data_IF_450118746610
#
_entry.id   IF_450118746610
#
_cell.length_a   1.000
_cell.length_b   1.000
_cell.length_c   1.000
_cell.angle_alpha   90.00
_cell.angle_beta   90.00
_cell.angle_gamma   90.00
#
_symmetry.space_group_name_H-M   'P 1'
#
loop_
_entity.id
_entity.type
_entity.pdbx_description
1 polymer ?
#
# COMPACT_ATOMS: atom_id res chain seq x y z
N UNK A 1 -3.57 16.41 -24.07
CA UNK A 1 -4.84 15.01 -22.96
C UNK A 1 -4.54 15.39 -21.78
N UNK A 2 -5.35 15.28 -20.77
CA UNK A 2 -5.65 15.68 -19.48
C UNK A 2 -5.87 14.51 -18.63
N UNK A 3 -4.70 14.51 -18.23
CA UNK A 3 -4.20 12.99 -17.54
C UNK A 3 -4.74 14.08 -15.60
N UNK A 4 -6.34 13.37 -15.27
CA UNK A 4 -7.38 13.31 -14.54
C UNK A 4 -6.22 12.80 -13.15
N UNK A 5 -5.44 12.01 -13.35
CA UNK A 5 -4.83 11.26 -12.15
C UNK A 5 -3.50 11.93 -11.49
N UNK A 6 -2.99 13.14 -12.34
CA UNK A 6 -2.41 14.62 -11.97
C UNK A 6 -2.81 15.21 -11.03
N UNK A 7 -4.27 14.99 -10.59
CA UNK A 7 -5.47 16.55 -10.59
C UNK A 7 -4.85 15.40 -8.64
N UNK A 8 -4.66 16.70 -8.02
CA UNK A 8 -4.56 16.56 -6.79
C UNK A 8 -5.82 15.70 -5.69
N UNK A 9 -6.58 16.21 -6.56
CA UNK A 9 -7.73 15.82 -5.51
C UNK A 9 -8.46 14.24 -6.21
N UNK A 10 -7.88 13.80 -7.26
CA UNK A 10 -8.11 12.28 -7.37
C UNK A 10 -7.30 11.47 -6.99
N UNK A 11 -5.79 12.02 -6.76
CA UNK A 11 -4.67 11.37 -5.82
C UNK A 11 -4.95 10.87 -4.76
N UNK A 12 -5.61 12.71 -4.01
CA UNK A 12 -6.40 12.39 -2.30
C UNK A 12 -7.52 11.43 -2.68
N UNK A 13 -8.26 11.02 -3.35
CA UNK A 13 -9.49 9.96 -3.40
C UNK A 13 -9.22 9.21 -3.83
N UNK A 14 -8.44 8.88 -4.34
CA UNK A 14 -7.38 7.29 -4.59
C UNK A 14 -6.67 6.94 -3.24
N UNK A 15 -5.71 7.99 -2.47
CA UNK A 15 -5.19 7.75 -1.30
C UNK A 15 -5.96 7.22 0.13
N UNK A 16 -7.14 8.12 -0.13
CA UNK A 16 -8.16 7.55 0.82
C UNK A 16 -9.23 6.81 0.84
N UNK A 17 -9.16 5.98 -0.42
CA UNK A 17 -10.03 4.81 -0.91
C UNK A 17 -9.09 3.47 -0.59
N UNK A 18 -7.60 3.83 -0.84
CA UNK A 18 -6.89 3.38 -0.50
C UNK A 18 -5.99 2.60 0.77
N UNK A 19 -6.09 3.62 1.64
CA UNK A 19 -6.33 3.67 3.25
C UNK A 19 -7.31 2.85 3.63
N UNK A 20 -8.75 3.41 3.41
CA UNK A 20 -9.92 2.79 3.78
C UNK A 20 -10.14 1.37 3.65
N UNK A 21 -9.60 0.94 2.21
CA UNK A 21 -9.73 -0.53 2.01
C UNK A 21 -8.91 -1.39 2.52
N UNK A 22 -7.05 -1.17 3.00
CA UNK A 22 -6.61 -1.97 3.92
C UNK A 22 -6.62 -1.60 5.31
N UNK A 23 -7.26 -0.70 5.47
CA UNK A 23 -7.58 -0.39 7.16
C UNK A 23 -8.77 -1.60 7.57
N UNK A 24 -9.77 -1.40 6.52
CA UNK A 24 -11.09 -2.52 6.62
C UNK A 24 -10.74 -4.43 6.40
N UNK A 25 -9.33 -4.47 5.72
CA UNK A 25 -9.07 -5.61 5.08
C UNK A 25 -7.47 -6.03 6.78
N UNK A 26 -6.92 -4.79 7.00
CA UNK A 26 -6.10 -5.89 8.22
C UNK A 26 -6.61 -5.44 9.56
N UNK A 27 -7.54 -4.52 9.61
CA UNK A 27 -8.62 -4.22 10.73
C UNK A 27 -7.65 -3.19 12.09
N UNK A 28 -6.42 -2.36 11.49
CA UNK A 28 -5.41 -1.50 11.84
C UNK A 28 -5.18 -0.22 11.30
N UNK A 29 -4.81 0.69 11.87
CA UNK A 29 -4.53 1.78 11.00
C UNK A 29 -3.58 1.58 10.02
N UNK A 30 -3.64 2.50 9.35
CA UNK A 30 -2.93 2.70 7.84
C UNK A 30 -2.48 3.88 7.35
N UNK A 31 -1.73 4.94 7.21
CA UNK A 31 -1.14 6.11 7.06
C UNK A 31 -0.60 6.29 5.70
N UNK A 32 -0.85 7.18 4.93
CA UNK A 32 -0.07 6.99 3.50
C UNK A 32 0.06 8.80 3.24
N UNK A 33 1.38 8.84 3.30
CA UNK A 33 1.32 10.13 3.12
C UNK A 33 1.07 11.14 2.03
N UNK A 34 1.77 10.48 0.68
CA UNK A 34 1.36 10.97 -0.63
C UNK A 34 1.17 9.49 -1.64
N UNK A 35 0.41 9.68 -2.28
CA UNK A 35 0.08 9.08 -3.51
C UNK A 35 0.29 9.72 -4.89
N UNK A 36 0.99 8.90 -6.18
CA UNK A 36 1.32 9.38 -7.03
C UNK A 36 1.17 8.41 -8.07
N UNK A 37 0.40 8.03 -9.15
CA UNK A 37 0.23 7.41 -10.41
C UNK A 37 0.86 7.77 -11.65
N UNK A 38 1.89 7.03 -11.70
CA UNK A 38 2.90 6.72 -12.71
C UNK A 38 2.17 5.70 -13.56
N UNK A 39 1.78 6.79 -14.69
CA UNK A 39 1.12 5.64 -15.61
C UNK A 39 2.52 5.24 -16.56
N UNK A 40 2.06 4.29 -17.24
CA UNK A 40 0.73 3.42 -17.06
C UNK A 40 0.53 2.53 -16.45
N UNK A 41 1.50 2.31 -15.68
CA UNK A 41 1.40 0.88 -14.51
C UNK A 41 2.33 0.87 -13.35
N UNK A 42 2.75 2.19 -12.82
CA UNK A 42 3.20 2.42 -11.63
C UNK A 42 2.70 2.97 -10.21
N UNK A 43 2.64 2.90 -9.40
CA UNK A 43 2.12 3.76 -8.34
C UNK A 43 3.05 3.93 -6.92
N UNK A 44 3.31 5.11 -6.72
CA UNK A 44 4.32 5.07 -5.84
C UNK A 44 3.45 5.61 -4.71
N UNK A 45 3.77 5.01 -3.18
CA UNK A 45 3.31 5.59 -2.42
C UNK A 45 4.78 6.02 -1.44
N UNK A 46 4.50 7.40 -1.24
CA UNK A 46 5.35 8.14 0.48
C UNK A 46 4.68 8.20 1.71
N UNK A 47 5.72 7.89 2.54
CA UNK A 47 5.59 7.98 3.98
C UNK A 47 4.44 7.08 4.28
N UNK A 48 4.45 5.93 3.94
CA UNK A 48 3.70 5.01 3.85
C UNK A 48 3.91 4.13 5.86
N UNK A 49 2.61 4.09 6.77
CA UNK A 49 2.54 3.58 7.80
C UNK A 49 1.73 2.41 7.63
N UNK A 50 1.77 1.61 8.77
CA UNK A 50 1.04 0.43 8.81
C UNK A 50 1.42 -0.19 10.07
N UNK A 51 0.30 -0.53 10.70
CA UNK A 51 0.20 -0.94 12.18
C UNK A 51 -0.35 -2.25 12.22
N UNK A 52 0.49 -3.30 13.04
CA UNK A 52 -0.23 -4.30 13.25
C UNK A 52 -1.18 -4.26 14.24
N UNK A 53 -1.80 -5.39 14.28
CA UNK A 53 -2.78 -5.47 15.32
C UNK A 53 -2.31 -5.75 17.00
N UNK A 54 -0.99 -6.20 17.29
CA UNK A 54 -0.15 -5.96 18.37
C UNK A 54 0.33 -4.05 18.90
N UNK A 55 -0.47 -3.46 18.22
CA UNK A 55 -0.12 -1.86 17.98
C UNK A 55 1.64 -1.75 18.02
N UNK A 56 2.57 -3.00 16.92
CA UNK A 56 3.47 -2.59 16.61
C UNK A 56 3.86 -2.17 15.57
N UNK A 57 4.69 -1.95 14.84
CA UNK A 57 5.04 -1.43 13.16
C UNK A 57 5.01 -2.36 12.48
N UNK A 58 4.28 -2.77 11.47
CA UNK A 58 3.94 -3.61 10.60
C UNK A 58 4.89 -3.56 9.46
N UNK A 59 5.02 -1.80 8.78
CA UNK A 59 5.83 -1.63 7.86
C UNK A 59 5.31 -0.08 7.87
N UNK A 60 6.45 0.19 7.83
CA UNK A 60 6.93 1.95 7.59
C UNK A 60 8.30 2.22 7.16
N UNK A 61 7.65 3.15 5.86
CA UNK A 61 8.45 3.54 4.66
C UNK A 61 8.75 4.61 4.71
N UNK A 62 10.06 5.51 3.84
CA UNK A 62 9.56 6.41 2.81
C UNK A 62 9.14 6.56 1.71
N UNK A 63 9.43 5.23 0.71
CA UNK A 63 8.44 5.62 -0.21
C UNK A 63 8.30 3.71 -0.52
N UNK A 64 7.57 3.62 -1.21
CA UNK A 64 6.88 2.00 -1.50
C UNK A 64 6.14 2.20 -3.18
N UNK A 65 6.97 1.99 -4.00
CA UNK A 65 6.75 2.28 -6.00
C UNK A 65 6.21 0.44 -5.66
N UNK A 66 4.82 -0.28 -6.32
CA UNK A 66 4.53 -0.86 -7.29
C UNK A 66 3.89 -0.64 -8.35
N UNK A 67 4.61 -2.02 -9.39
CA UNK A 67 3.83 -1.62 -10.88
C UNK A 67 2.92 -2.52 -10.67
N UNK A 68 1.85 -2.00 -10.98
CA UNK A 68 0.82 -2.83 -11.38
C UNK A 68 -0.26 -2.41 -12.67
N UNK A 69 -0.61 -3.42 -13.34
CA UNK A 69 -0.92 -2.92 -14.69
C UNK A 69 -2.72 -1.99 -13.93
N UNK A 70 -2.33 -0.97 -13.77
CA UNK A 70 -3.75 -0.47 -13.66
C UNK A 70 -5.03 -0.72 -14.88
N UNK A 71 -5.21 -1.14 -16.27
CA UNK A 71 -5.74 -1.96 -17.05
C UNK A 71 -6.59 -3.09 -16.68
N UNK A 72 -5.38 -3.38 -15.78
CA UNK A 72 -6.39 -4.87 -15.13
C UNK A 72 -7.35 -4.76 -14.42
N UNK A 73 -7.09 -3.62 -13.35
CA UNK A 73 -7.58 -3.10 -12.36
C UNK A 73 -9.15 -2.70 -12.70
N UNK A 74 -9.50 -2.20 -13.80
CA UNK A 74 -10.74 -2.12 -14.43
C UNK A 74 -11.36 -3.41 -14.67
N UNK A 75 -10.91 -4.18 -14.83
CA UNK A 75 -11.07 -5.80 -15.27
C UNK A 75 -11.35 -6.65 -13.92
N UNK A 76 -11.54 -5.70 -12.64
CA UNK A 76 -11.45 -6.06 -11.46
C UNK A 76 -9.64 -7.33 -11.11
N UNK A 77 -9.00 -7.17 -12.06
CA UNK A 77 -7.71 -7.52 -11.99
C UNK A 77 -6.80 -7.03 -11.55
N UNK A 78 -6.02 -7.63 -10.03
CA UNK A 78 -4.94 -7.20 -9.73
C UNK A 78 -4.08 -7.59 -10.03
N UNK A 79 -2.55 -7.13 -10.81
CA UNK A 79 -1.79 -7.72 -11.27
C UNK A 79 -0.32 -6.87 -10.58
N UNK A 80 -0.22 -7.58 -9.86
CA UNK A 80 1.76 -6.63 -9.17
C UNK A 80 2.73 -7.32 -10.17
N UNK A 81 3.90 -6.66 -10.61
CA UNK A 81 4.54 -7.08 -11.71
C UNK A 81 6.08 -6.79 -10.88
N UNK A 82 5.92 -5.50 -9.90
CA UNK A 82 7.67 -5.40 -9.07
C UNK A 82 7.16 -4.69 -7.87
N UNK A 83 7.53 -4.70 -6.89
CA UNK A 83 7.39 -3.82 -5.70
C UNK A 83 9.13 -3.39 -5.23
N UNK A 84 9.01 -2.05 -5.37
CA UNK A 84 10.05 -1.69 -5.25
C UNK A 84 9.76 -0.87 -3.54
N UNK A 85 11.04 -1.38 -2.57
CA UNK A 85 11.11 -0.56 -0.93
C UNK A 85 12.13 0.54 -0.83
N UNK A 86 11.38 1.74 -0.52
CA UNK A 86 13.00 2.53 -0.78
C UNK A 86 13.15 2.94 1.22
N UNK A 87 13.47 2.83 1.50
CA UNK A 87 14.00 3.37 3.15
C UNK A 87 12.18 2.41 4.06
N UNK A 88 12.27 1.40 3.97
CA UNK A 88 11.40 0.74 4.33
C UNK A 88 11.87 -0.62 5.89
N UNK A 89 11.12 0.04 7.19
CA UNK A 89 11.41 -0.98 8.11
C UNK A 89 10.40 -1.52 8.57
N UNK A 90 10.38 -2.86 8.32
CA UNK A 90 8.98 -3.98 8.90
C UNK A 90 10.06 -4.51 9.89
N UNK A 91 8.70 -4.49 11.10
CA UNK A 91 9.18 -5.35 12.42
C UNK A 91 8.12 -6.32 11.94
N UNK A 92 8.90 -7.43 11.36
CA UNK A 92 8.51 -8.98 11.36
C UNK A 92 8.67 -10.12 12.43
N UNK A 93 7.46 -9.87 13.30
CA UNK A 93 8.32 -10.39 15.20
C UNK A 93 7.23 -11.93 14.45
N UNK A 94 8.07 -13.01 14.80
CA UNK A 94 7.72 -14.29 14.81
C UNK A 94 7.32 -14.73 15.79
N UNK A 95 6.41 -15.24 16.41
CA UNK A 95 6.18 -15.51 18.00
C UNK A 95 5.97 -17.33 17.62
N UNK A 96 6.70 -18.02 18.28
CA UNK A 96 6.99 -19.24 18.63
C UNK A 96 6.28 -19.71 19.59
N UNK A 97 5.60 -20.46 19.98
CA UNK A 97 5.46 -21.87 19.69
C UNK A 97 4.87 -22.55 18.52
N UNK A 98 3.52 -21.97 18.38
CA UNK A 98 2.57 -21.92 16.79
C UNK A 98 2.34 -21.29 15.69
N UNK A 99 3.23 -21.71 14.26
CA UNK A 99 3.87 -21.45 13.08
C UNK A 99 2.74 -20.66 12.00
N UNK A 100 2.12 -19.85 13.00
CA UNK A 100 1.08 -18.36 12.04
C UNK A 100 1.92 -17.48 12.16
N UNK A 101 2.63 -17.31 10.94
CA UNK A 101 2.75 -15.91 10.33
C UNK A 101 1.90 -14.96 10.47
N UNK A 102 2.06 -13.37 11.46
CA UNK A 102 1.00 -12.36 11.27
C UNK A 102 0.81 -12.15 9.58
N UNK A 103 1.22 -12.59 8.90
CA UNK A 103 0.99 -12.66 7.43
C UNK A 103 -0.09 -13.64 7.00
N UNK A 104 -0.23 -14.73 7.70
CA UNK A 104 -1.24 -15.57 7.09
C UNK A 104 -2.62 -15.43 7.72
N UNK A 105 -3.35 -15.35 6.84
CA UNK A 105 -4.96 -15.07 6.85
C UNK A 105 -5.47 -16.47 5.71
#
# INVERSE_FOLDING_TARGET
MVVLIQVPAVQNFAKDKAVSFLENKIHTPVRIGHISLGLPKLIVLNDVYFEDQKKDTLLAGEKLKVDISLLKILDNQIEINEVDLEGITSHINRTLPDSNFNFTY
#
